data_IF_102918863168
#
_entry.id   IF_102918863168
#
_cell.length_a   1.000
_cell.length_b   1.000
_cell.length_c   1.000
_cell.angle_alpha   90.00
_cell.angle_beta   90.00
_cell.angle_gamma   90.00
#
_symmetry.space_group_name_H-M   'P 1'
#
loop_
_entity.id
_entity.type
_entity.pdbx_description
1 polymer ?
#
# COMPACT_ATOMS: atom_id res chain seq x y z
N UNK A 1 3.81 60.88 13.17
CA UNK A 1 3.04 61.22 11.76
C UNK A 1 3.40 59.43 11.33
N UNK A 2 2.28 58.67 11.60
CA UNK A 2 2.24 56.97 11.42
C UNK A 2 1.78 56.62 10.24
N UNK A 3 2.56 56.48 8.96
CA UNK A 3 1.86 55.66 8.13
C UNK A 3 1.07 54.09 8.48
N UNK A 4 -0.30 54.30 8.69
CA UNK A 4 -1.50 53.14 8.53
C UNK A 4 -1.18 52.70 7.04
N UNK A 5 -0.20 51.35 6.88
CA UNK A 5 -0.50 50.70 5.46
C UNK A 5 -1.98 49.91 5.68
N UNK A 6 -3.00 50.66 5.08
CA UNK A 6 -4.54 49.93 4.91
C UNK A 6 -3.88 48.98 3.88
N UNK A 7 -3.52 47.45 3.80
CA UNK A 7 -4.08 46.79 2.70
C UNK A 7 -5.33 46.41 2.75
N UNK A 8 -6.40 47.21 2.13
CA UNK A 8 -7.87 47.01 1.42
C UNK A 8 -7.26 46.76 0.09
N UNK A 9 -7.05 45.65 -0.51
CA UNK A 9 -7.34 45.50 -1.75
C UNK A 9 -8.57 44.61 -2.04
N UNK A 10 -9.11 45.33 -2.91
CA UNK A 10 -10.79 44.28 -2.74
C UNK A 10 -10.85 43.29 -3.97
N UNK A 11 -9.75 42.42 -4.18
CA UNK A 11 -9.83 41.79 -5.03
C UNK A 11 -10.27 40.13 -4.50
N UNK A 12 -10.67 40.45 -3.85
CA UNK A 12 -11.29 39.10 -2.94
C UNK A 12 -12.81 39.22 -2.39
N UNK A 13 -13.52 40.03 -2.45
CA UNK A 13 -14.90 40.54 -2.19
C UNK A 13 -16.34 40.10 -3.21
N UNK A 14 -15.00 39.99 -4.63
CA UNK A 14 -16.27 39.59 -5.92
C UNK A 14 -15.95 38.03 -6.22
N UNK A 15 -15.40 37.17 -5.30
CA UNK A 15 -14.78 35.77 -5.86
C UNK A 15 -16.08 35.19 -5.40
N UNK A 16 -16.31 34.24 -6.00
CA UNK A 16 -17.53 33.33 -5.86
C UNK A 16 -17.24 32.07 -4.65
N UNK A 17 -17.62 31.94 -3.44
CA UNK A 17 -17.67 30.88 -2.17
C UNK A 17 -17.09 29.80 -3.29
N UNK A 18 -15.87 29.38 -2.79
CA UNK A 18 -15.52 28.16 -3.90
C UNK A 18 -16.02 26.42 -3.74
N UNK A 19 -17.21 26.70 -2.81
CA UNK A 19 -18.21 25.84 -2.11
C UNK A 19 -19.52 25.78 -2.94
N UNK A 20 -19.77 26.58 -3.81
CA UNK A 20 -21.38 26.56 -3.72
C UNK A 20 -21.56 26.18 -5.99
N UNK A 21 -20.53 26.68 -6.22
CA UNK A 21 -20.51 25.50 -7.55
C UNK A 21 -20.90 24.22 -8.19
N UNK A 22 -22.23 24.15 -8.61
CA UNK A 22 -22.47 22.42 -8.99
C UNK A 22 -21.41 22.13 -9.37
N UNK A 23 -20.86 20.82 -9.07
CA UNK A 23 -19.64 19.88 -9.93
C UNK A 23 -20.13 19.71 -11.32
N UNK A 24 -19.11 19.95 -12.59
CA UNK A 24 -19.14 19.73 -13.55
C UNK A 24 -19.46 18.45 -13.38
N UNK A 25 -19.43 17.52 -14.95
CA UNK A 25 -19.50 16.30 -15.72
C UNK A 25 -18.30 15.39 -14.69
N UNK A 26 -16.95 16.11 -15.39
CA UNK A 26 -15.65 16.04 -15.52
C UNK A 26 -15.41 15.39 -13.85
N UNK A 27 -15.71 16.66 -12.93
CA UNK A 27 -15.37 16.13 -11.52
C UNK A 27 -15.92 15.75 -11.08
N UNK A 28 -17.37 15.05 -11.48
CA UNK A 28 -18.49 13.65 -11.19
C UNK A 28 -17.28 12.91 -11.35
N UNK A 29 -16.83 12.48 -12.43
CA UNK A 29 -16.24 11.31 -12.88
C UNK A 29 -15.06 11.20 -12.56
N UNK A 30 -13.91 12.44 -12.23
CA UNK A 30 -12.87 12.29 -11.31
C UNK A 30 -13.32 11.65 -10.01
N UNK A 31 -14.50 12.31 -9.47
CA UNK A 31 -14.84 11.93 -7.60
C UNK A 31 -15.06 10.26 -7.59
N UNK A 32 -15.74 9.82 -9.07
CA UNK A 32 -16.56 8.41 -9.01
C UNK A 32 -15.14 7.57 -9.29
N UNK A 33 -13.95 8.38 -9.88
CA UNK A 33 -12.71 7.43 -10.26
C UNK A 33 -11.80 7.27 -8.73
N UNK A 34 -12.20 8.29 -7.81
CA UNK A 34 -11.53 8.37 -6.78
C UNK A 34 -12.19 7.31 -5.56
N UNK A 35 -13.37 8.06 -5.61
CA UNK A 35 -13.85 6.26 -4.86
C UNK A 35 -13.84 4.94 -4.95
N UNK A 36 -13.58 4.76 -6.60
CA UNK A 36 -13.33 3.26 -7.54
C UNK A 36 -11.87 2.71 -6.12
N UNK A 37 -11.33 4.13 -6.35
CA UNK A 37 -9.24 3.65 -6.24
C UNK A 37 -9.51 3.36 -4.77
N UNK A 38 -10.19 4.61 -3.86
CA UNK A 38 -10.27 4.30 -2.00
C UNK A 38 -10.98 2.81 -2.17
N UNK A 39 -11.64 2.47 -3.04
CA UNK A 39 -12.23 1.01 -2.45
C UNK A 39 -11.10 0.04 -2.63
N UNK A 40 -10.08 -0.35 -3.79
CA UNK A 40 -9.16 -0.74 -4.03
C UNK A 40 -8.24 -0.74 -3.07
N UNK A 41 -7.96 0.15 -2.21
CA UNK A 41 -7.10 0.78 -1.47
C UNK A 41 -7.64 -0.41 -0.48
N UNK A 42 -8.81 -0.23 0.10
CA UNK A 42 -9.12 -0.78 1.09
C UNK A 42 -9.29 -2.49 0.91
N UNK A 43 -9.62 -2.81 -0.28
CA UNK A 43 -9.40 -4.06 -0.45
C UNK A 43 -7.97 -4.50 -0.13
N UNK A 44 -6.94 -3.98 -0.99
CA UNK A 44 -5.31 -4.33 -1.00
C UNK A 44 -4.86 -4.37 0.84
N UNK A 45 -5.85 -3.30 1.62
CA UNK A 45 -5.28 -3.61 3.03
C UNK A 45 -5.98 -4.80 3.70
N UNK A 46 -7.25 -5.10 3.28
CA UNK A 46 -7.64 -6.31 4.22
C UNK A 46 -7.00 -7.39 3.72
N UNK A 47 -6.47 -7.73 2.32
CA UNK A 47 -5.83 -9.36 1.81
C UNK A 47 -4.17 -8.63 2.70
N UNK A 48 -3.45 -7.78 2.60
CA UNK A 48 -2.28 -7.31 3.24
C UNK A 48 -2.41 -7.96 4.97
N UNK A 49 -3.27 -7.66 5.12
CA UNK A 49 -3.83 -8.05 6.63
C UNK A 49 -4.02 -9.88 6.90
N UNK A 50 -4.52 -10.08 5.76
CA UNK A 50 -4.47 -11.71 5.71
C UNK A 50 -3.59 -12.52 5.50
N UNK A 51 -2.69 -11.71 4.59
CA UNK A 51 -1.76 -12.23 3.99
C UNK A 51 -0.26 -12.33 5.80
N UNK A 52 -0.32 -11.15 6.44
CA UNK A 52 0.41 -11.14 7.53
C UNK A 52 -0.34 -11.88 9.02
N UNK A 53 -1.22 -12.12 9.22
CA UNK A 53 -2.03 -13.35 9.49
C UNK A 53 -1.30 -14.90 8.81
N UNK A 54 -0.87 -15.08 8.02
CA UNK A 54 -0.22 -16.29 7.26
C UNK A 54 1.38 -16.14 7.58
N UNK A 55 1.72 -15.14 7.41
CA UNK A 55 3.34 -15.26 8.18
C UNK A 55 3.48 -15.22 9.70
N UNK A 56 2.38 -14.77 10.22
CA UNK A 56 2.33 -15.28 11.73
C UNK A 56 2.24 -16.97 12.16
N UNK A 57 1.43 -17.47 11.44
CA UNK A 57 0.74 -18.57 11.38
C UNK A 57 2.07 -20.11 11.12
N UNK A 58 3.06 -19.11 9.96
CA UNK A 58 4.41 -19.94 9.49
C UNK A 58 5.29 -19.71 10.76
N UNK A 59 5.62 -18.62 11.13
CA UNK A 59 6.30 -18.40 12.31
C UNK A 59 6.38 -19.60 13.51
N UNK A 60 4.53 -19.25 14.06
CA UNK A 60 4.68 -20.11 15.05
C UNK A 60 4.21 -21.95 14.88
N UNK A 61 4.78 -21.84 13.72
CA UNK A 61 4.91 -23.11 13.14
C UNK A 61 6.63 -23.28 13.30
N UNK A 62 7.21 -22.75 12.63
CA UNK A 62 8.78 -22.31 13.09
C UNK A 62 9.26 -22.70 14.62
N UNK A 63 8.52 -21.89 15.41
CA UNK A 63 8.95 -22.03 17.18
C UNK A 63 8.22 -23.57 17.58
N UNK A 64 7.33 -23.96 17.29
CA UNK A 64 7.01 -25.76 17.59
C UNK A 64 8.26 -26.60 16.96
N UNK A 65 8.66 -26.56 15.76
CA UNK A 65 9.37 -26.88 14.80
C UNK A 65 10.87 -27.37 15.74
N UNK A 66 11.29 -25.92 15.85
CA UNK A 66 12.44 -26.01 16.92
C UNK A 66 12.45 -26.20 18.16
N UNK A 67 11.60 -26.30 19.15
CA UNK A 67 11.04 -26.91 20.28
C UNK A 67 10.73 -28.57 20.02
N UNK A 68 10.28 -28.48 19.04
CA UNK A 68 10.33 -30.33 18.43
C UNK A 68 12.02 -31.34 18.54
N UNK A 69 12.63 -30.22 17.86
CA UNK A 69 14.21 -30.26 17.20
C UNK A 69 14.99 -30.46 18.95
N UNK A 70 14.65 -29.62 19.53
CA UNK A 70 15.17 -29.33 20.73
C UNK A 70 15.36 -30.69 21.44
N UNK A 71 13.52 -30.97 21.69
CA UNK A 71 13.19 -32.19 22.24
C UNK A 71 13.40 -33.40 22.10
N UNK A 72 13.99 -33.47 20.78
CA UNK A 72 14.74 -35.10 20.27
C UNK A 72 16.21 -34.92 20.48
N UNK A 73 16.84 -33.74 20.76
CA UNK A 73 18.05 -33.90 20.83
C UNK A 73 18.00 -33.94 22.40
N UNK A 74 17.56 -33.41 23.17
CA UNK A 74 17.61 -33.65 24.77
C UNK A 74 17.10 -35.38 24.51
N UNK A 75 16.60 -36.09 24.09
CA UNK A 75 16.12 -37.25 24.61
C UNK A 75 17.12 -38.41 23.85
N UNK A 76 18.13 -37.98 22.88
CA UNK A 76 18.96 -38.41 21.91
C UNK A 76 20.27 -38.62 23.53
N UNK A 77 20.21 -37.10 23.69
CA UNK A 77 21.50 -37.76 25.01
C UNK A 77 21.15 -38.21 26.17
N UNK A 78 20.47 -38.44 26.56
CA UNK A 78 19.72 -39.28 27.46
C UNK A 78 19.43 -41.09 27.29
N UNK A 79 19.54 -40.95 26.14
CA UNK A 79 19.53 -42.59 25.48
C UNK A 79 20.92 -43.83 25.44
N UNK A 80 20.50 -44.77 26.14
CA UNK A 80 21.08 -45.98 26.49
C UNK A 80 21.99 -46.98 25.10
N UNK A 81 23.28 -46.42 24.90
CA UNK A 81 23.74 -46.95 23.69
C UNK A 81 24.39 -47.87 24.56
N UNK A 82 24.91 -49.55 23.93
CA UNK A 82 23.79 -49.92 22.34
C UNK A 82 21.89 -49.66 22.48
N UNK A 83 21.97 -49.91 23.88
CA UNK A 83 20.51 -50.53 23.78
C UNK A 83 19.43 -50.02 22.71
N UNK A 84 19.86 -48.65 23.14
CA UNK A 84 18.74 -47.87 22.07
C UNK A 84 18.80 -47.67 21.15
N UNK A 85 19.35 -47.97 20.36
CA UNK A 85 20.64 -47.40 18.91
C UNK A 85 19.31 -47.40 17.92
N UNK A 86 18.16 -48.07 17.87
CA UNK A 86 17.03 -47.92 16.53
C UNK A 86 16.38 -46.75 16.92
N UNK A 87 16.27 -46.46 18.68
CA UNK A 87 15.08 -45.73 18.62
C UNK A 87 16.14 -44.25 18.53
N UNK A 88 17.28 -43.84 18.51
CA UNK A 88 17.82 -42.83 18.44
C UNK A 88 17.92 -42.33 16.62
N UNK A 89 17.88 -43.75 15.91
CA UNK A 89 18.26 -43.67 14.22
C UNK A 89 16.93 -42.94 14.33
N UNK A 90 15.93 -43.56 14.79
CA UNK A 90 14.33 -42.75 14.43
C UNK A 90 14.30 -41.69 14.62
N UNK A 91 14.92 -41.14 15.93
CA UNK A 91 14.75 -39.94 16.33
C UNK A 91 15.80 -38.82 15.28
N UNK A 92 16.84 -39.16 14.82
CA UNK A 92 17.71 -38.37 13.79
C UNK A 92 16.92 -38.31 12.17
N UNK A 93 16.40 -39.51 12.23
CA UNK A 93 15.22 -39.21 10.90
C UNK A 93 14.18 -38.55 11.16
N UNK A 94 13.49 -37.59 12.35
CA UNK A 94 12.47 -36.67 12.14
C UNK A 94 13.20 -35.30 12.44
N UNK A 95 14.97 -35.64 13.17
CA UNK A 95 15.57 -34.37 12.99
C UNK A 95 15.45 -33.62 11.44
N UNK A 96 15.87 -34.74 11.12
CA UNK A 96 16.07 -34.13 9.70
C UNK A 96 14.91 -34.18 8.74
N UNK A 97 13.62 -34.66 9.21
CA UNK A 97 12.04 -34.10 8.49
C UNK A 97 11.80 -32.77 8.46
N UNK A 98 12.53 -32.60 10.31
CA UNK A 98 11.66 -30.90 10.49
C UNK A 98 12.76 -29.88 10.18
N UNK A 99 14.18 -30.24 9.47
CA UNK A 99 15.12 -29.45 9.25
C UNK A 99 14.59 -29.11 7.98
N UNK A 100 13.93 -29.99 7.61
CA UNK A 100 13.10 -29.71 5.49
C UNK A 100 12.05 -28.69 6.32
N UNK A 101 11.52 -29.16 6.86
CA UNK A 101 10.02 -28.38 7.17
C UNK A 101 10.56 -26.75 7.53
N UNK A 102 11.03 -26.50 8.38
CA UNK A 102 11.89 -25.38 8.47
C UNK A 102 12.49 -24.64 7.39
N UNK A 103 12.94 -25.57 6.13
CA UNK A 103 13.41 -24.69 5.12
C UNK A 103 11.86 -24.19 4.10
N UNK A 104 11.37 -25.02 4.10
CA UNK A 104 9.87 -25.09 3.25
C UNK A 104 9.17 -23.60 3.91
N UNK A 105 9.70 -23.16 5.57
CA UNK A 105 8.68 -22.54 6.30
C UNK A 105 9.77 -21.27 5.98
N UNK A 106 10.93 -20.93 5.56
CA UNK A 106 11.30 -19.76 5.00
C UNK A 106 10.87 -19.48 3.48
N UNK A 107 10.99 -20.05 2.55
CA UNK A 107 10.23 -19.85 1.26
C UNK A 107 8.74 -19.67 1.30
N UNK A 108 8.22 -20.12 2.27
CA UNK A 108 7.00 -19.24 2.62
C UNK A 108 6.50 -18.26 3.30
N UNK A 109 7.63 -17.80 4.35
CA UNK A 109 7.66 -16.29 4.37
C UNK A 109 8.06 -15.35 3.38
N UNK A 110 9.24 -15.82 2.75
CA UNK A 110 9.59 -15.11 1.51
C UNK A 110 8.57 -15.21 0.40
N UNK A 111 7.81 -15.52 0.25
CA UNK A 111 6.53 -15.79 -0.86
C UNK A 111 5.77 -14.63 -0.21
N UNK A 112 5.15 -14.92 0.95
CA UNK A 112 4.30 -14.04 1.36
C UNK A 112 4.84 -12.60 1.34
N UNK A 113 5.88 -12.51 2.27
CA UNK A 113 6.39 -11.27 2.10
C UNK A 113 6.52 -10.39 0.46
N UNK A 114 7.00 -10.83 -0.29
CA UNK A 114 6.94 -10.34 -1.89
C UNK A 114 5.30 -10.23 -2.06
N UNK A 115 4.48 -11.11 -1.68
CA UNK A 115 3.41 -10.42 -1.52
C UNK A 115 2.52 -9.17 -1.17
N UNK A 116 2.85 -9.29 0.11
CA UNK A 116 2.67 -8.12 0.99
C UNK A 116 3.41 -6.87 0.48
N UNK A 117 5.19 -6.61 -0.09
CA UNK A 117 5.82 -5.81 -0.82
C UNK A 117 4.90 -5.21 -1.93
N UNK A 118 4.11 -5.82 -3.11
CA UNK A 118 3.52 -5.81 -4.37
C UNK A 118 2.31 -4.75 -3.93
N UNK A 119 1.37 -5.31 -2.84
CA UNK A 119 0.12 -5.21 -2.36
C UNK A 119 0.56 -3.31 -1.90
N UNK A 120 1.67 -3.37 -1.04
CA UNK A 120 1.64 -1.62 -0.38
C UNK A 120 2.64 -1.05 -1.75
N UNK A 121 3.17 -1.54 -2.34
CA UNK A 121 3.89 -1.02 -3.87
C UNK A 121 2.15 -0.13 -4.69
N UNK A 122 1.57 -0.98 -4.58
CA UNK A 122 0.31 -1.02 -5.36
C UNK A 122 -0.74 0.51 -4.70
N UNK A 123 -0.77 0.47 -3.22
CA UNK A 123 -1.40 1.10 -2.64
C UNK A 123 -0.99 2.53 -2.55
N UNK A 124 0.92 2.51 -2.32
CA UNK A 124 0.96 3.89 -2.91
C UNK A 124 0.44 4.42 -4.43
N UNK A 125 0.55 3.61 -5.30
CA UNK A 125 0.86 3.71 -6.20
C UNK A 125 -0.97 4.39 -6.92
N UNK A 126 -2.02 3.62 -6.28
CA UNK A 126 -3.11 4.30 -6.01
C UNK A 126 -3.34 5.52 -5.38
N UNK A 127 -2.70 5.82 -4.11
CA UNK A 127 -2.36 7.27 -3.40
C UNK A 127 -2.24 8.54 -4.22
N UNK A 128 -0.93 8.36 -4.92
CA UNK A 128 -0.44 9.04 -5.99
C UNK A 128 -1.70 9.73 -7.09
N UNK A 129 -2.13 8.48 -7.33
CA UNK A 129 -3.30 8.86 -8.22
C UNK A 129 -4.63 9.72 -8.07
N UNK A 130 -4.48 9.04 -7.03
CA UNK A 130 -6.02 10.30 -5.98
C UNK A 130 -5.32 11.66 -5.77
N UNK A 131 -4.18 11.82 -5.14
CA UNK A 131 -3.57 13.04 -5.19
C UNK A 131 -3.52 13.96 -6.82
N UNK A 132 -2.96 13.23 -7.34
CA UNK A 132 -3.07 14.16 -8.59
C UNK A 132 -4.44 14.51 -9.83
N UNK A 133 -5.35 13.45 -9.37
CA UNK A 133 -7.10 14.13 -9.51
C UNK A 133 -6.97 14.95 -8.63
N UNK A 134 -6.94 15.22 -7.11
CA UNK A 134 -7.48 16.53 -6.78
C UNK A 134 -6.58 17.37 -7.15
N UNK A 135 -5.31 17.57 -7.17
CA UNK A 135 -4.45 18.66 -8.17
C UNK A 135 -5.42 19.45 -9.13
N UNK A 136 -5.51 18.23 -9.83
CA UNK A 136 -6.19 18.53 -11.18
C UNK A 136 -7.37 18.92 -11.44
N UNK A 137 -8.29 18.76 -10.38
CA UNK A 137 -9.71 19.02 -9.75
C UNK A 137 -9.59 20.50 -9.79
N UNK A 138 -8.70 20.64 -8.37
CA UNK A 138 -8.53 21.93 -7.78
C UNK A 138 -7.86 23.26 -9.11
N UNK A 139 -7.17 22.75 -9.94
CA UNK A 139 -6.35 23.94 -11.31
C UNK A 139 -7.79 23.95 -12.06
N UNK A 140 -8.73 23.09 -12.31
CA UNK A 140 -9.43 23.56 -12.99
C UNK A 140 -10.53 23.87 -12.93
N UNK A 141 -10.69 24.34 -11.25
CA UNK A 141 -11.57 25.37 -10.47
C UNK A 141 -10.94 26.71 -10.87
N UNK A 142 -10.09 26.85 -10.18
CA UNK A 142 -9.24 27.76 -10.27
C UNK A 142 -8.88 28.61 -11.54
N UNK A 143 -8.79 28.02 -12.63
CA UNK A 143 -8.56 28.11 -14.17
C UNK A 143 -10.53 28.89 -14.65
N UNK A 144 -11.18 28.04 -14.20
CA UNK A 144 -12.63 28.27 -14.93
C UNK A 144 -12.98 29.64 -13.69
N UNK A 145 -12.45 29.97 -12.82
CA UNK A 145 -12.45 31.28 -12.10
C UNK A 145 -11.70 32.48 -12.71
N UNK A 146 -10.60 31.78 -13.06
CA UNK A 146 -9.24 32.87 -13.67
C UNK A 146 -9.77 33.67 -14.81
N UNK A 147 -10.37 32.35 -15.76
CA UNK A 147 -10.70 32.47 -17.22
C UNK A 147 -12.35 31.94 -17.55
N UNK A 148 -12.96 32.21 -16.97
CA UNK A 148 -14.47 32.27 -17.05
C UNK A 148 -15.25 31.63 -18.53
N UNK A 149 -14.37 32.88 -19.18
CA UNK A 149 -14.62 32.71 -21.01
C UNK A 149 -14.07 31.82 -21.70
N UNK A 150 -12.85 30.79 -21.34
CA UNK A 150 -12.32 30.41 -21.76
C UNK A 150 -12.19 28.86 -21.75
N UNK A 151 -13.36 27.88 -22.15
CA UNK A 151 -13.34 26.42 -22.16
C UNK A 151 -11.91 25.51 -21.90
N UNK A 152 -11.50 25.05 -20.86
CA UNK A 152 -10.55 24.87 -20.67
C UNK A 152 -9.77 23.55 -21.79
N UNK A 153 -10.64 22.58 -22.30
CA UNK A 153 -10.71 22.02 -23.36
C UNK A 153 -9.83 23.13 -24.91
N UNK A 154 -9.81 24.50 -24.91
CA UNK A 154 -8.75 25.13 -25.85
C UNK A 154 -7.26 25.23 -24.82
N UNK A 155 -7.50 25.25 -24.09
CA UNK A 155 -5.47 24.69 -23.59
C UNK A 155 -4.77 23.54 -23.75
N UNK A 156 -5.63 22.96 -24.61
CA UNK A 156 -4.80 21.79 -24.54
C UNK A 156 -3.92 21.90 -26.21
N UNK A 157 -4.94 22.67 -26.92
CA UNK A 157 -4.68 23.23 -28.29
C UNK A 157 -3.52 24.21 -28.32
N UNK A 158 -3.15 24.83 -27.12
CA UNK A 158 -2.25 25.63 -27.18
C UNK A 158 -1.05 25.10 -27.03
N UNK A 159 -0.88 23.57 -26.21
CA UNK A 159 0.76 22.71 -25.70
C UNK A 159 0.81 21.90 -27.36
N UNK A 160 0.03 21.81 -27.95
CA UNK A 160 0.07 21.45 -29.80
C UNK A 160 1.13 22.62 -30.61
N UNK A 161 0.81 24.03 -30.77
CA UNK A 161 1.05 24.81 -31.42
C UNK A 161 2.62 25.06 -31.25
N UNK A 162 2.77 24.87 -28.96
CA UNK A 162 4.05 25.49 -28.76
C UNK A 162 5.42 24.68 -29.18
N UNK A 163 4.63 23.13 -29.99
CA UNK A 163 6.01 22.06 -30.23
C UNK A 163 6.38 22.41 -31.86
N UNK A 164 5.57 23.71 -32.44
CA UNK A 164 5.80 23.84 -33.84
C UNK A 164 6.55 25.38 -34.13
N UNK A 165 6.77 25.60 -33.33
CA UNK A 165 8.23 26.45 -33.55
C UNK A 165 9.52 25.90 -32.55
#
# INVERSE_FOLDING_TARGET
>A
MTVALIWSTPFTDSLPALGDTPLTATELSHRRNQETMKKQITGLERNRQLAFSEVCRVYARRIKIDENIHNLKEAIKKAELPRDIGRVAEMKKQIRHFWKEQEDCYGMVDDISHRIYLMLMQRVTLRRKIDRLDVQMECNRLANILYPQVPFELLEDVKEEVKKE
#
